data_IF_501254153493
#
_entry.id   IF_501254153493
#
_cell.length_a   1.000
_cell.length_b   1.000
_cell.length_c   1.000
_cell.angle_alpha   90.00
_cell.angle_beta   90.00
_cell.angle_gamma   90.00
#
_symmetry.space_group_name_H-M   'P 1'
#
loop_
_entity.id
_entity.type
_entity.pdbx_description
1 polymer ?
#
# COMPACT_ATOMS: atom_id res chain seq x y z
N UNK A 1 -30.68 -59.31 -18.64
CA UNK A 1 -30.23 -60.34 -17.27
C UNK A 1 -29.34 -59.84 -16.29
N UNK A 2 -30.24 -59.07 -14.94
CA UNK A 2 -29.95 -58.35 -13.92
C UNK A 2 -28.26 -58.15 -13.89
N UNK A 3 -27.67 -57.19 -12.89
CA UNK A 3 -27.85 -57.06 -12.07
C UNK A 3 -26.61 -55.84 -11.42
N UNK A 4 -27.05 -54.77 -10.88
CA UNK A 4 -26.86 -53.83 -9.56
C UNK A 4 -25.43 -53.25 -9.96
N UNK A 5 -25.71 -52.14 -9.67
CA UNK A 5 -25.65 -51.07 -8.69
C UNK A 5 -24.24 -51.10 -7.52
N UNK A 6 -23.71 -50.24 -7.87
CA UNK A 6 -22.58 -49.68 -6.97
C UNK A 6 -22.37 -48.11 -6.70
N UNK A 7 -23.79 -47.35 -6.38
CA UNK A 7 -23.63 -46.18 -6.26
C UNK A 7 -22.75 -45.59 -4.40
N UNK A 8 -21.13 -45.36 -5.73
CA UNK A 8 -20.70 -44.60 -4.08
C UNK A 8 -21.13 -43.26 -3.82
N UNK A 9 -21.55 -43.48 -2.52
CA UNK A 9 -22.52 -42.16 -1.62
C UNK A 9 -20.99 -41.05 -1.22
N UNK A 10 -20.62 -40.32 -1.99
CA UNK A 10 -19.90 -38.91 -1.43
C UNK A 10 -20.65 -37.94 -0.58
N UNK A 11 -20.07 -37.92 0.75
CA UNK A 11 -20.92 -37.14 1.63
C UNK A 11 -20.92 -35.62 1.40
N UNK A 12 -22.12 -35.07 1.29
CA UNK A 12 -22.74 -33.80 1.30
C UNK A 12 -21.63 -33.01 2.49
N UNK A 13 -21.04 -32.43 2.06
CA UNK A 13 -19.86 -31.69 2.91
C UNK A 13 -20.72 -29.82 2.88
N UNK A 14 -21.09 -29.59 3.77
CA UNK A 14 -21.57 -28.02 4.10
C UNK A 14 -21.48 -26.76 3.37
N UNK A 15 -22.58 -26.28 2.68
CA UNK A 15 -22.67 -24.91 2.68
C UNK A 15 -21.74 -24.12 4.04
N UNK A 16 -20.70 -23.97 3.64
CA UNK A 16 -19.53 -22.99 4.46
C UNK A 16 -20.98 -21.69 4.47
N UNK A 17 -21.59 -21.26 5.82
CA UNK A 17 -21.82 -19.83 6.00
C UNK A 17 -21.30 -18.72 5.56
N UNK A 18 -21.51 -17.85 4.67
CA UNK A 18 -20.91 -16.75 4.07
C UNK A 18 -21.68 -15.54 5.21
N UNK A 19 -20.91 -15.55 6.34
CA UNK A 19 -21.16 -14.83 7.56
C UNK A 19 -20.54 -13.07 6.59
N UNK A 20 -21.68 -12.38 6.69
CA UNK A 20 -21.54 -11.07 6.14
C UNK A 20 -21.35 -10.96 7.01
N UNK A 21 -20.00 -9.92 7.64
CA UNK A 21 -19.27 -9.24 8.72
C UNK A 21 -19.54 -7.80 8.48
N UNK A 22 -20.71 -7.62 8.96
CA UNK A 22 -21.95 -6.49 8.59
C UNK A 22 -21.03 -5.48 10.46
N UNK A 23 -19.97 -4.55 10.50
CA UNK A 23 -19.12 -3.98 11.40
C UNK A 23 -20.46 -3.53 12.61
N UNK A 24 -20.40 -3.65 13.92
CA UNK A 24 -21.16 -2.98 14.24
C UNK A 24 -21.22 -1.11 14.50
N UNK A 25 -22.11 -0.56 14.55
CA UNK A 25 -22.15 0.81 14.51
C UNK A 25 -21.26 1.71 15.40
N UNK A 26 -20.98 0.39 16.85
CA UNK A 26 -19.70 1.30 17.53
C UNK A 26 -18.19 1.22 16.73
N UNK A 27 -17.76 -0.10 16.29
CA UNK A 27 -16.82 -0.08 15.50
C UNK A 27 -16.47 0.83 14.57
N UNK A 28 -17.76 1.66 13.45
CA UNK A 28 -17.53 2.36 13.11
C UNK A 28 -17.46 4.00 13.56
N UNK A 29 -18.13 3.79 14.77
CA UNK A 29 -17.91 5.37 15.32
C UNK A 29 -15.94 5.70 15.95
N UNK A 30 -15.78 4.46 16.24
CA UNK A 30 -14.49 4.54 17.01
C UNK A 30 -13.48 4.50 15.53
N UNK A 31 -13.99 3.65 14.79
CA UNK A 31 -12.70 4.19 13.65
C UNK A 31 -12.75 5.28 12.83
N UNK A 32 -14.14 6.04 13.28
CA UNK A 32 -14.20 7.42 13.19
C UNK A 32 -13.33 8.53 13.95
N UNK A 33 -13.42 8.09 14.51
CA UNK A 33 -12.56 8.70 16.00
C UNK A 33 -11.38 8.55 16.12
N UNK A 34 -10.49 7.34 15.48
CA UNK A 34 -9.49 7.33 15.09
C UNK A 34 -8.66 8.36 13.95
N UNK A 35 -9.26 7.99 12.95
CA UNK A 35 -9.61 8.88 11.35
C UNK A 35 -9.04 10.56 12.03
N UNK A 36 -10.06 10.91 12.65
CA UNK A 36 -10.23 12.25 12.98
C UNK A 36 -9.05 12.46 13.82
N UNK A 37 -8.41 11.86 14.98
CA UNK A 37 -7.57 11.99 15.39
C UNK A 37 -5.85 11.97 14.83
N UNK A 38 -5.70 11.15 13.87
CA UNK A 38 -5.07 10.76 12.48
C UNK A 38 -4.44 12.30 12.00
N UNK A 39 -6.04 12.66 11.43
CA UNK A 39 -5.93 13.95 10.69
C UNK A 39 -5.55 15.25 11.18
N UNK A 40 -5.99 15.29 12.66
CA UNK A 40 -5.64 16.20 13.57
C UNK A 40 -4.07 16.08 14.18
N UNK A 41 -3.70 15.12 14.39
CA UNK A 41 -2.19 15.04 14.21
C UNK A 41 -1.02 15.47 13.07
N UNK A 42 -1.60 15.46 12.00
CA UNK A 42 -0.98 15.69 10.96
C UNK A 42 -1.31 16.41 9.99
N UNK A 43 -2.21 17.27 10.52
CA UNK A 43 -3.23 19.06 10.11
C UNK A 43 -2.05 19.78 10.48
N UNK A 44 -1.68 20.18 9.01
CA UNK A 44 -0.58 21.52 9.19
C UNK A 44 1.15 21.23 9.44
N UNK A 45 1.42 20.06 9.62
CA UNK A 45 2.70 19.78 10.02
C UNK A 45 3.53 20.33 8.86
N UNK A 46 4.58 21.30 9.38
CA UNK A 46 5.26 22.13 7.96
C UNK A 46 6.61 21.34 8.04
N UNK A 47 6.96 19.94 8.35
CA UNK A 47 8.41 19.26 8.50
C UNK A 47 8.41 19.00 7.07
N UNK A 48 10.30 18.77 6.68
CA UNK A 48 10.64 18.17 5.79
C UNK A 48 9.87 16.81 4.71
N UNK A 49 9.73 16.92 3.63
CA UNK A 49 9.12 15.97 3.14
C UNK A 49 9.46 13.97 3.78
N UNK A 50 11.05 14.23 3.83
CA UNK A 50 11.75 13.03 4.08
C UNK A 50 11.67 12.61 5.70
N UNK A 51 11.28 14.38 5.97
CA UNK A 51 11.83 13.50 7.74
C UNK A 51 10.12 13.72 8.42
N UNK A 52 9.15 13.79 7.33
CA UNK A 52 7.62 13.34 7.87
C UNK A 52 7.04 11.84 7.18
N UNK A 53 7.63 11.61 6.23
CA UNK A 53 6.99 10.19 5.68
C UNK A 53 6.91 9.14 5.88
N UNK A 54 7.88 8.67 6.61
CA UNK A 54 8.19 7.10 7.40
C UNK A 54 7.32 6.91 8.95
N UNK A 55 7.24 8.42 9.52
CA UNK A 55 6.37 8.51 10.73
C UNK A 55 4.70 9.01 10.33
N UNK A 56 4.40 9.03 9.02
CA UNK A 56 2.94 9.31 8.68
C UNK A 56 2.79 7.83 8.04
N UNK A 57 3.06 7.13 7.81
CA UNK A 57 2.92 5.89 7.30
C UNK A 57 3.48 4.90 8.43
N UNK A 58 3.75 4.91 9.19
CA UNK A 58 3.67 3.83 10.32
C UNK A 58 2.62 4.49 11.19
N UNK A 59 1.96 5.62 11.11
CA UNK A 59 0.78 5.97 12.38
C UNK A 59 -0.40 5.82 10.81
N UNK A 60 -0.13 5.81 9.64
CA UNK A 60 -1.27 5.48 8.32
C UNK A 60 -1.77 3.98 8.76
N UNK A 61 -0.68 2.78 8.86
CA UNK A 61 -0.15 1.15 9.43
C UNK A 61 -1.09 1.17 10.73
N UNK A 62 -0.98 2.23 11.40
CA UNK A 62 -1.97 1.83 12.97
C UNK A 62 -3.30 2.01 12.99
N UNK A 63 -3.51 3.21 11.94
CA UNK A 63 -4.94 3.54 11.55
C UNK A 63 -5.77 2.40 10.92
N UNK A 64 -4.94 1.70 10.04
CA UNK A 64 -5.41 0.89 9.03
C UNK A 64 -5.34 -0.52 9.62
N UNK A 65 -5.11 -0.79 11.14
CA UNK A 65 -4.42 -2.12 11.31
C UNK A 65 -3.51 -3.25 10.74
N UNK A 66 -2.68 -2.48 9.94
CA UNK A 66 -1.70 -3.32 9.70
C UNK A 66 -0.19 -3.11 10.65
N UNK A 67 0.14 -4.03 9.60
CA UNK A 67 1.65 -4.43 10.31
C UNK A 67 2.29 -3.04 10.14
N UNK A 68 3.48 -3.26 11.10
CA UNK A 68 4.51 -1.92 11.00
C UNK A 68 5.64 -2.45 10.03
N UNK A 69 5.97 -1.96 9.06
CA UNK A 69 7.36 -2.30 8.17
C UNK A 69 8.26 -2.10 8.92
N UNK A 70 8.87 -3.18 8.92
CA UNK A 70 10.14 -3.28 9.38
C UNK A 70 11.32 -2.54 8.57
N UNK A 71 11.93 -1.88 9.45
CA UNK A 71 13.02 -0.93 9.72
C UNK A 71 14.44 -1.48 8.71
N UNK A 72 14.58 -2.51 8.53
CA UNK A 72 15.77 -3.51 7.85
C UNK A 72 15.23 -3.75 6.41
N UNK A 73 16.29 -3.02 5.55
CA UNK A 73 15.94 -3.43 4.17
C UNK A 73 16.04 -5.15 3.76
N UNK A 74 16.05 -6.13 4.38
CA UNK A 74 16.16 -7.25 4.24
C UNK A 74 14.71 -8.12 4.17
N UNK A 75 13.73 -7.90 4.23
CA UNK A 75 12.21 -8.18 4.69
C UNK A 75 11.12 -8.08 3.32
N UNK A 76 10.24 -8.72 3.62
CA UNK A 76 9.22 -8.81 2.61
C UNK A 76 8.60 -7.30 3.08
N UNK A 77 8.03 -6.53 4.01
CA UNK A 77 7.61 -5.38 3.89
C UNK A 77 8.87 -4.48 5.02
N UNK A 78 9.14 -3.30 4.35
CA UNK A 78 10.41 -2.34 4.79
C UNK A 78 9.85 -0.91 4.16
N UNK A 79 10.39 -0.36 5.15
CA UNK A 79 10.82 1.00 4.15
C UNK A 79 12.70 0.90 3.21
N UNK A 80 12.50 1.96 2.36
CA UNK A 80 13.75 2.66 2.01
C UNK A 80 13.89 0.92 1.56
N UNK A 81 13.75 0.11 0.80
CA UNK A 81 13.82 -0.60 -0.61
C UNK A 81 15.19 -0.23 -1.12
N UNK A 82 16.28 -0.41 -1.45
CA UNK A 82 17.25 -0.15 -2.38
C UNK A 82 16.96 -0.72 -3.55
N UNK A 83 16.67 -0.20 -5.01
CA UNK A 83 16.61 -0.84 -6.20
C UNK A 83 17.68 -0.22 -6.92
N UNK A 84 17.82 -1.26 -8.07
CA UNK A 84 18.63 -0.96 -9.35
C UNK A 84 17.70 -0.47 -10.68
N UNK A 85 17.96 0.54 -11.08
CA UNK A 85 17.34 0.18 -12.56
C UNK A 85 18.45 0.20 -13.27
N UNK A 86 18.05 -0.27 -14.72
CA UNK A 86 18.38 -1.03 -15.64
C UNK A 86 18.27 0.07 -16.95
N UNK A 87 19.39 0.51 -17.35
CA UNK A 87 18.81 1.43 -18.81
C UNK A 87 19.74 0.62 -20.10
N UNK A 88 18.78 1.54 -21.23
CA UNK A 88 18.45 0.19 -22.44
C UNK A 88 20.54 0.69 -23.11
N UNK A 89 21.23 1.54 -22.57
CA UNK A 89 22.81 1.51 -22.93
C UNK A 89 23.48 0.56 -22.26
N UNK A 90 23.21 0.11 -21.50
CA UNK A 90 23.75 -1.26 -20.43
C UNK A 90 24.13 -0.86 -19.03
N UNK A 91 24.10 1.31 -19.09
CA UNK A 91 24.42 1.26 -17.67
C UNK A 91 23.13 1.30 -16.41
N UNK A 92 23.17 1.51 -15.19
CA UNK A 92 22.34 1.28 -14.17
C UNK A 92 22.54 2.56 -12.92
N UNK A 93 21.46 2.77 -12.64
CA UNK A 93 21.29 3.99 -11.57
C UNK A 93 20.81 3.50 -10.51
N UNK A 94 21.68 3.55 -9.24
CA UNK A 94 20.39 3.35 -8.13
C UNK A 94 18.94 4.35 -7.97
N UNK A 95 18.26 3.33 -6.93
CA UNK A 95 16.81 4.11 -6.41
C UNK A 95 16.47 3.59 -4.94
N UNK A 96 15.13 3.71 -4.71
CA UNK A 96 14.82 3.42 -2.97
C UNK A 96 13.16 3.58 -3.76
N UNK A 97 12.61 2.47 -2.75
CA UNK A 97 11.04 2.65 -3.16
C UNK A 97 11.29 3.36 -1.36
N UNK A 98 9.72 3.97 -0.87
CA UNK A 98 9.97 4.50 -0.07
C UNK A 98 9.32 3.50 1.02
N UNK A 99 8.22 2.98 0.73
CA UNK A 99 7.73 1.78 1.25
C UNK A 99 7.09 0.82 0.35
N UNK A 100 7.43 -0.90 0.42
CA UNK A 100 7.60 -1.74 -0.19
C UNK A 100 6.84 -3.12 1.01
N UNK A 101 5.64 -3.49 -0.11
CA UNK A 101 5.62 -5.41 0.46
C UNK A 101 5.69 -5.89 -0.52
N UNK A 102 6.45 -7.11 -0.41
CA UNK A 102 6.33 -8.30 -1.49
C UNK A 102 5.03 -8.46 -2.00
N UNK A 103 4.73 -8.67 -2.96
CA UNK A 103 3.79 -9.47 -3.48
C UNK A 103 2.30 -8.49 -2.91
N UNK A 104 2.45 -7.74 -2.67
CA UNK A 104 1.24 -6.73 -2.47
C UNK A 104 1.47 -5.08 -2.95
N UNK A 105 2.01 -4.35 -2.50
CA UNK A 105 2.70 -2.80 -3.46
C UNK A 105 4.02 -2.71 -3.08
N UNK A 106 4.29 -1.49 -4.41
CA UNK A 106 4.97 -0.35 -3.76
C UNK A 106 4.09 1.04 -3.62
N UNK A 107 4.86 1.79 -2.17
CA UNK A 107 4.16 3.18 -1.97
C UNK A 107 5.54 4.55 -2.53
N UNK A 108 4.92 4.92 -2.91
CA UNK A 108 5.45 6.45 -3.22
C UNK A 108 4.99 7.52 -2.73
N UNK A 109 5.60 7.85 -1.31
CA UNK A 109 5.21 9.28 -0.71
C UNK A 109 5.77 10.43 -1.20
N UNK A 110 4.18 11.84 -1.24
CA UNK A 110 5.38 12.71 -2.21
C UNK A 110 4.31 13.96 -0.91
N UNK A 111 5.50 15.24 -1.13
CA UNK A 111 4.77 16.77 -0.63
C UNK A 111 4.43 17.24 -1.44
N UNK A 112 2.94 17.41 -1.80
CA UNK A 112 2.77 18.26 -2.62
C UNK A 112 2.64 19.29 -2.63
N UNK A 113 3.11 20.44 -3.51
CA UNK A 113 3.34 21.61 -3.29
C UNK A 113 1.87 22.48 -3.50
N UNK A 114 0.94 21.91 -4.77
CA UNK A 114 0.15 22.67 -5.34
C UNK A 114 -1.19 22.48 -4.59
N UNK A 115 -2.18 23.12 -4.50
CA UNK A 115 -3.22 22.78 -3.95
C UNK A 115 -4.13 21.77 -4.78
N UNK A 116 -5.13 20.92 -3.69
CA UNK A 116 -5.88 20.02 -4.08
C UNK A 116 -6.91 20.47 -5.13
N UNK A 117 -7.60 19.69 -6.03
CA UNK A 117 -8.19 19.77 -7.28
C UNK A 117 -7.72 20.82 -8.29
N UNK A 118 -6.16 20.98 -8.67
CA UNK A 118 -5.53 21.77 -9.63
C UNK A 118 -4.91 20.52 -10.55
N UNK A 119 -5.03 21.56 -12.26
CA UNK A 119 -4.38 20.29 -12.69
C UNK A 119 -2.84 20.44 -12.53
N UNK A 120 -2.23 20.63 -11.68
CA UNK A 120 -0.78 20.83 -10.94
C UNK A 120 -0.75 19.80 -10.42
N UNK A 121 -1.91 19.52 -9.11
CA UNK A 121 -1.72 18.86 -8.23
C UNK A 121 -1.87 16.85 -8.77
N UNK A 122 -3.13 17.34 -9.78
CA UNK A 122 -3.13 15.74 -10.73
C UNK A 122 -2.03 15.19 -11.42
N UNK A 123 -1.08 16.32 -12.38
CA UNK A 123 0.21 16.00 -12.93
C UNK A 123 0.90 15.30 -12.07
N UNK A 124 1.37 16.05 -10.96
CA UNK A 124 1.91 15.81 -9.43
C UNK A 124 2.01 14.04 -9.11
N UNK A 125 0.74 13.82 -9.11
CA UNK A 125 0.16 12.62 -8.56
C UNK A 125 0.60 11.40 -9.75
N UNK A 126 0.42 11.98 -11.16
CA UNK A 126 0.28 11.12 -12.22
C UNK A 126 1.90 11.08 -12.33
N UNK A 127 2.90 11.97 -12.47
CA UNK A 127 4.24 11.58 -11.96
C UNK A 127 5.04 10.51 -11.09
N UNK A 128 4.32 10.70 -10.05
CA UNK A 128 4.32 9.90 -8.45
C UNK A 128 4.39 8.22 -8.37
N UNK A 129 2.48 8.16 -9.68
CA UNK A 129 2.38 7.15 -9.85
C UNK A 129 3.13 6.41 -10.94
N UNK A 130 3.62 7.44 -12.19
CA UNK A 130 4.72 6.82 -13.14
C UNK A 130 6.20 6.58 -12.77
N UNK A 131 6.27 7.30 -11.31
CA UNK A 131 7.69 6.66 -10.77
C UNK A 131 7.58 5.71 -9.92
N UNK A 132 6.70 5.04 -9.30
CA UNK A 132 6.43 3.86 -8.28
C UNK A 132 6.29 2.52 -9.44
N UNK A 133 5.27 3.10 -10.33
CA UNK A 133 5.49 2.10 -11.36
C UNK A 133 6.88 1.22 -12.25
N UNK A 134 7.41 2.81 -12.22
CA UNK A 134 9.24 2.02 -12.54
C UNK A 134 9.93 1.26 -11.48
N UNK A 135 9.55 1.47 -10.34
CA UNK A 135 10.01 0.74 -9.19
C UNK A 135 9.44 -0.35 -9.58
N UNK A 136 8.53 -0.87 -9.31
CA UNK A 136 7.67 -2.36 -9.57
C UNK A 136 8.15 -2.93 -10.87
N UNK A 137 8.94 -2.16 -11.82
CA UNK A 137 9.70 -2.56 -12.87
C UNK A 137 11.00 -3.03 -12.98
N UNK A 138 11.57 -2.53 -12.07
CA UNK A 138 12.85 -2.17 -11.30
C UNK A 138 13.35 -3.52 -10.46
N UNK A 139 12.15 -4.30 -9.57
CA UNK A 139 12.28 -5.20 -8.80
C UNK A 139 12.84 -6.40 -9.59
N UNK A 140 13.89 -7.53 -8.74
CA UNK A 140 13.96 -8.74 -9.14
C UNK A 140 12.86 -9.30 -10.12
N UNK A 141 13.33 -10.12 -11.16
CA UNK A 141 12.13 -10.54 -11.75
C UNK A 141 11.47 -11.82 -10.87
N UNK A 142 12.54 -12.53 -9.82
CA UNK A 142 12.20 -13.63 -9.13
C UNK A 142 11.15 -13.35 -8.11
N UNK A 143 10.98 -11.62 -7.54
CA UNK A 143 10.27 -11.31 -6.59
C UNK A 143 8.74 -11.45 -7.39
N UNK A 144 8.58 -11.32 -8.61
CA UNK A 144 7.37 -11.20 -9.34
C UNK A 144 6.83 -9.78 -9.18
N UNK A 145 5.51 -8.74 -9.71
CA UNK A 145 5.29 -7.71 -9.66
C UNK A 145 4.04 -7.51 -8.79
N UNK A 146 4.54 -6.28 -8.16
CA UNK A 146 3.29 -5.92 -6.87
C UNK A 146 2.17 -5.58 -7.74
N UNK A 147 0.67 -6.06 -7.03
CA UNK A 147 -0.30 -5.86 -7.63
C UNK A 147 -0.57 -4.32 -7.61
N UNK A 148 -0.47 -3.74 -6.76
CA UNK A 148 -1.13 -2.86 -6.22
C UNK A 148 0.53 -1.30 -6.56
N UNK A 149 0.23 -0.46 -7.09
CA UNK A 149 1.24 1.34 -6.71
C UNK A 149 0.13 2.06 -5.79
N UNK A 150 1.04 2.51 -4.50
CA UNK A 150 0.24 3.55 -4.09
C UNK A 150 0.64 4.92 -4.27
N UNK A 151 0.55 5.98 -3.81
CA UNK A 151 1.07 6.97 -3.99
C UNK A 151 0.18 7.98 -2.60
N UNK A 152 1.25 8.42 -1.93
CA UNK A 152 0.51 9.16 -0.43
C UNK A 152 1.40 10.49 -0.84
N UNK A 153 0.27 11.41 -0.51
CA UNK A 153 0.52 13.09 0.09
C UNK A 153 0.48 13.20 1.21
N UNK A 154 1.82 12.85 1.80
CA UNK A 154 2.18 13.69 3.43
C UNK A 154 2.01 14.42 3.83
N UNK A 155 1.90 15.81 3.14
CA UNK A 155 2.11 17.32 3.07
C UNK A 155 1.17 18.07 2.79
N UNK A 156 -0.19 17.64 2.97
CA UNK A 156 -1.13 18.27 2.10
C UNK A 156 -1.27 19.86 3.10
N UNK A 157 -1.10 21.09 2.65
CA UNK A 157 -1.73 21.96 3.60
C UNK A 157 -3.18 21.84 3.31
N UNK A 158 -3.91 21.95 4.01
CA UNK A 158 -5.18 22.99 4.07
C UNK A 158 -4.90 24.28 4.46
N UNK A 159 -5.27 25.40 3.44
CA UNK A 159 -5.02 27.21 4.13
C UNK A 159 -5.49 27.01 5.17
#
# INVERSE_FOLDING_TARGET
MADADTKSLLPSGGEGARTTNQGSPGDTAEANAAADAFIEKWRGVKASELSTSQSFLIDLCHLLGAETPHPTADQDYMFERPITFAHGDGSSSAGRIDLYRRGAFVLESKKLKQAAHTKGFDDALLRARSQAENYARALPAAEGRPPFVVVVDVGHRRP
#
